data_IF_424123905987
#
_entry.id   IF_424123905987
#
_cell.length_a   1.000
_cell.length_b   1.000
_cell.length_c   1.000
_cell.angle_alpha   90.00
_cell.angle_beta   90.00
_cell.angle_gamma   90.00
#
_symmetry.space_group_name_H-M   'P 1'
#
loop_
_entity.id
_entity.type
_entity.pdbx_description
1 polymer ?
#
# COMPACT_ATOMS: atom_id res chain seq x y z
N UNK A 1 42.54 48.69 -16.63
CA UNK A 1 41.57 49.19 -15.61
C UNK A 1 40.38 47.88 -16.36
N UNK A 2 40.15 46.74 -15.07
CA UNK A 2 39.31 45.54 -15.06
C UNK A 2 38.18 45.61 -14.75
N UNK A 3 37.45 45.40 -14.98
CA UNK A 3 35.67 45.10 -14.68
C UNK A 3 35.55 43.70 -14.25
N UNK A 4 35.46 43.33 -13.14
CA UNK A 4 35.05 41.90 -12.25
C UNK A 4 33.75 41.63 -12.55
N UNK A 5 32.81 40.50 -13.34
CA UNK A 5 31.68 40.81 -12.94
C UNK A 5 31.02 40.02 -11.98
N UNK A 6 30.67 40.66 -10.80
CA UNK A 6 30.23 39.70 -9.67
C UNK A 6 28.43 39.27 -9.94
N UNK A 7 28.60 38.10 -9.95
CA UNK A 7 27.40 37.12 -10.29
C UNK A 7 26.65 37.38 -8.46
N UNK A 8 25.84 37.85 -8.43
CA UNK A 8 24.99 37.81 -7.17
C UNK A 8 23.77 36.58 -7.50
N UNK A 9 24.09 35.07 -6.88
CA UNK A 9 23.26 33.94 -7.03
C UNK A 9 22.17 34.17 -6.15
N UNK A 10 21.25 34.34 -6.42
CA UNK A 10 19.59 34.92 -5.36
C UNK A 10 19.69 33.47 -4.66
N UNK A 11 19.34 33.63 -3.42
CA UNK A 11 19.66 32.69 -2.15
C UNK A 11 17.98 32.67 -2.27
N UNK A 12 17.83 31.07 -3.03
CA UNK A 12 16.49 30.40 -2.79
C UNK A 12 16.05 29.96 -1.81
N UNK A 13 15.04 31.21 -1.58
CA UNK A 13 14.04 30.84 0.35
C UNK A 13 13.66 29.77 -0.39
N UNK A 14 13.09 28.52 1.16
CA UNK A 14 12.72 27.10 0.52
C UNK A 14 10.87 27.81 0.97
N UNK A 15 10.39 27.67 -0.55
CA UNK A 15 8.78 27.82 -0.33
C UNK A 15 7.68 27.25 1.12
N UNK A 16 6.82 27.68 1.88
CA UNK A 16 6.04 27.51 2.24
C UNK A 16 5.95 25.37 2.28
N UNK A 17 5.68 25.23 1.11
CA UNK A 17 5.67 23.89 0.50
C UNK A 17 6.64 23.09 0.59
N UNK A 18 8.22 23.54 0.55
CA UNK A 18 9.15 22.91 0.61
C UNK A 18 9.45 22.80 2.32
N UNK A 19 9.10 23.39 3.19
CA UNK A 19 9.28 23.55 4.49
C UNK A 19 7.96 22.31 5.26
N UNK A 20 7.10 22.36 4.69
CA UNK A 20 6.07 21.43 5.07
C UNK A 20 6.72 19.90 4.43
N UNK A 21 6.88 19.71 3.16
CA UNK A 21 7.67 18.41 2.83
C UNK A 21 8.54 18.10 4.01
N UNK A 22 9.67 18.68 4.36
CA UNK A 22 10.52 18.82 4.83
C UNK A 22 10.50 18.00 6.35
N UNK A 23 9.37 18.81 6.78
CA UNK A 23 8.61 18.75 7.78
C UNK A 23 8.03 17.22 8.60
N UNK A 24 6.73 16.88 7.23
CA UNK A 24 6.52 15.25 6.67
C UNK A 24 7.38 14.28 6.88
N UNK A 25 8.70 14.49 6.12
CA UNK A 25 9.90 13.59 6.17
C UNK A 25 10.60 13.28 7.37
N UNK A 26 10.84 14.89 8.39
CA UNK A 26 11.17 14.38 9.50
C UNK A 26 10.27 13.66 10.56
N UNK A 27 8.70 14.31 10.42
CA UNK A 27 7.86 13.30 11.60
C UNK A 27 8.07 11.75 11.11
N UNK A 28 8.39 11.57 9.47
CA UNK A 28 8.15 10.09 9.37
C UNK A 28 9.68 9.58 9.86
N UNK A 29 10.62 9.83 9.92
CA UNK A 29 11.77 9.30 10.76
C UNK A 29 11.79 9.36 12.33
N UNK A 30 11.30 9.90 12.58
CA UNK A 30 10.72 10.36 14.13
C UNK A 30 9.52 9.22 14.52
N UNK A 31 8.93 8.71 13.73
CA UNK A 31 7.80 7.35 14.35
C UNK A 31 8.53 5.75 13.88
N UNK A 32 9.67 5.94 13.10
CA UNK A 32 10.01 4.48 12.99
C UNK A 32 11.00 4.26 14.11
N UNK A 33 11.68 5.01 14.10
CA UNK A 33 12.86 5.28 15.50
C UNK A 33 11.77 5.48 16.76
N UNK A 34 10.71 5.66 16.94
CA UNK A 34 9.98 5.38 17.98
C UNK A 34 8.99 4.49 18.06
N UNK A 35 9.04 3.57 16.86
CA UNK A 35 8.15 2.17 17.10
C UNK A 35 9.44 1.01 17.39
N UNK A 36 10.97 1.34 16.88
CA UNK A 36 11.39 0.44 17.14
C UNK A 36 11.97 0.38 18.39
N UNK A 37 11.52 1.46 19.02
CA UNK A 37 12.04 1.63 20.78
C UNK A 37 11.06 1.19 21.99
N UNK A 38 10.07 1.06 21.11
CA UNK A 38 8.80 0.64 21.71
C UNK A 38 8.37 -1.20 21.76
N UNK A 39 9.09 -1.83 20.56
CA UNK A 39 8.95 -3.50 20.69
C UNK A 39 10.45 -4.02 21.53
N UNK A 40 11.52 -2.90 21.62
CA UNK A 40 12.82 -3.54 22.42
C UNK A 40 12.53 -3.24 24.14
N UNK A 41 11.70 -2.00 24.38
CA UNK A 41 10.96 -1.65 26.14
C UNK A 41 9.86 -2.53 26.37
N UNK A 42 9.28 -2.85 25.94
CA UNK A 42 8.50 -4.24 26.62
C UNK A 42 8.70 -5.38 26.76
N UNK A 43 10.25 -5.63 26.62
CA UNK A 43 11.05 -6.91 26.90
C UNK A 43 11.51 -6.55 28.73
N UNK A 44 12.19 -5.28 29.23
CA UNK A 44 12.80 -5.38 30.27
C UNK A 44 11.89 -4.45 31.18
N UNK A 45 10.64 -4.22 31.25
CA UNK A 45 10.33 -3.15 32.40
C UNK A 45 9.55 -4.07 33.80
N UNK A 46 9.69 -5.46 33.72
CA UNK A 46 8.93 -6.26 34.68
C UNK A 46 10.11 -6.66 35.57
N UNK A 47 10.78 -5.79 36.13
CA UNK A 47 11.54 -5.86 37.54
C UNK A 47 11.45 -4.64 38.42
N UNK A 48 10.80 -4.98 39.75
CA UNK A 48 10.83 -3.99 40.74
C UNK A 48 9.54 -3.20 41.16
N UNK A 49 8.50 -4.37 41.05
CA UNK A 49 7.19 -3.59 41.78
C UNK A 49 7.83 -4.77 43.14
N UNK A 50 7.07 -4.19 44.40
CA UNK A 50 7.92 -4.78 45.69
C UNK A 50 6.43 -5.94 45.86
N UNK A 51 7.13 -7.34 46.14
CA UNK A 51 6.35 -8.11 46.27
C UNK A 51 5.27 -8.39 47.32
N UNK A 52 4.00 -8.05 47.48
CA UNK A 52 3.15 -8.50 48.24
C UNK A 52 3.39 -9.77 48.95
N UNK A 53 3.58 -10.87 49.88
CA UNK A 53 4.24 -12.53 49.64
C UNK A 53 2.40 -12.74 50.55
N UNK A 54 1.68 -12.00 50.40
CA UNK A 54 0.47 -12.79 50.84
C UNK A 54 -0.39 -12.77 49.71
N UNK A 55 -0.30 -13.03 48.14
CA UNK A 55 -0.54 -12.53 46.95
C UNK A 55 0.20 -14.16 46.01
N UNK A 56 0.67 -14.88 46.99
CA UNK A 56 1.14 -16.15 46.20
C UNK A 56 0.50 -17.13 46.07
N UNK A 57 -0.44 -16.90 44.89
CA UNK A 57 -1.57 -17.81 44.44
C UNK A 57 -0.33 -18.06 43.62
N UNK A 58 -0.45 -19.59 43.19
CA UNK A 58 0.43 -20.33 42.29
C UNK A 58 -0.44 -20.06 40.97
N UNK A 59 0.33 -18.52 39.92
CA UNK A 59 -0.03 -18.56 38.87
C UNK A 59 0.07 -19.65 38.24
N UNK A 60 -1.15 -20.14 37.46
CA UNK A 60 -1.66 -21.10 36.11
C UNK A 60 -0.25 -21.04 35.33
N UNK A 61 0.43 -22.79 35.50
CA UNK A 61 1.57 -22.47 34.38
C UNK A 61 1.09 -21.37 32.89
N UNK A 62 2.16 -20.62 33.29
CA UNK A 62 1.90 -19.80 31.58
C UNK A 62 2.07 -20.81 30.32
N UNK A 63 1.52 -21.10 29.30
CA UNK A 63 1.76 -21.69 28.57
C UNK A 63 3.30 -21.20 27.81
N UNK A 64 4.10 -22.67 27.76
CA UNK A 64 5.96 -22.44 27.13
C UNK A 64 5.42 -21.54 26.08
N UNK A 65 6.31 -20.56 25.21
CA UNK A 65 6.37 -20.16 24.03
C UNK A 65 6.53 -21.41 23.07
N UNK A 66 5.74 -21.65 22.12
CA UNK A 66 5.71 -22.56 21.24
C UNK A 66 6.52 -22.06 20.62
N UNK A 67 7.91 -22.79 20.46
CA UNK A 67 8.83 -22.74 19.35
C UNK A 67 8.46 -23.01 17.98
N UNK A 68 8.64 -22.33 17.06
CA UNK A 68 7.67 -23.41 15.73
C UNK A 68 9.26 -24.23 15.44
N UNK A 69 8.86 -25.78 15.48
CA UNK A 69 9.68 -26.83 14.89
C UNK A 69 9.97 -26.86 13.65
N UNK A 70 11.37 -27.24 13.23
CA UNK A 70 12.31 -26.44 12.67
C UNK A 70 11.25 -27.10 11.05
N UNK A 71 10.38 -27.86 11.09
CA UNK A 71 9.20 -27.99 9.94
C UNK A 71 8.72 -26.82 9.77
N UNK A 72 7.96 -25.92 10.49
CA UNK A 72 6.83 -24.75 10.90
C UNK A 72 8.00 -23.92 10.01
N UNK A 73 9.09 -23.87 10.75
CA UNK A 73 10.09 -22.97 9.69
C UNK A 73 10.28 -22.98 8.64
N UNK A 74 10.93 -24.29 8.03
CA UNK A 74 10.86 -24.79 6.55
C UNK A 74 9.31 -23.96 5.70
N UNK A 75 8.17 -24.19 6.02
CA UNK A 75 7.26 -24.11 5.41
C UNK A 75 6.66 -22.97 5.39
N UNK A 76 7.22 -22.06 6.84
CA UNK A 76 6.61 -20.40 6.12
C UNK A 76 7.76 -20.18 5.09
N UNK A 77 8.78 -20.55 5.13
CA UNK A 77 9.89 -20.36 3.88
C UNK A 77 9.52 -20.12 2.97
N UNK A 78 9.07 -21.64 2.74
CA UNK A 78 8.50 -22.01 1.09
C UNK A 78 7.41 -21.40 0.92
N UNK A 79 6.93 -20.72 1.97
CA UNK A 79 5.18 -20.34 1.67
C UNK A 79 5.74 -18.64 1.03
N UNK A 80 6.65 -17.83 1.77
CA UNK A 80 7.44 -16.71 1.25
C UNK A 80 8.07 -16.42 0.30
N UNK A 81 8.50 -17.50 0.01
CA UNK A 81 9.33 -17.80 -1.28
C UNK A 81 8.07 -17.84 -2.35
N UNK A 82 7.37 -19.23 -2.49
CA UNK A 82 6.45 -18.59 -3.21
C UNK A 82 5.36 -17.30 -3.90
N UNK A 83 4.75 -16.90 -2.85
CA UNK A 83 4.59 -15.56 -2.67
C UNK A 83 5.52 -14.70 -3.56
N UNK A 84 6.80 -14.72 -3.52
CA UNK A 84 7.83 -13.74 -3.85
C UNK A 84 7.72 -13.79 -5.64
N UNK A 85 8.02 -15.37 -5.95
CA UNK A 85 8.10 -15.78 -6.96
C UNK A 85 6.36 -15.36 -8.06
N UNK A 86 5.29 -15.50 -6.98
CA UNK A 86 3.88 -14.62 -7.35
C UNK A 86 4.14 -13.69 -8.17
N UNK A 87 4.54 -12.61 -6.55
CA UNK A 87 4.59 -11.20 -7.04
C UNK A 87 5.37 -10.95 -8.23
N UNK A 88 6.42 -11.68 -8.24
CA UNK A 88 7.45 -11.10 -9.53
C UNK A 88 6.84 -11.49 -10.71
N UNK A 89 6.44 -13.01 -10.76
CA UNK A 89 5.28 -13.11 -12.23
C UNK A 89 4.48 -12.11 -12.69
N UNK A 90 3.71 -11.77 -11.99
CA UNK A 90 2.44 -10.93 -11.93
C UNK A 90 3.29 -9.21 -12.49
N UNK A 91 4.26 -8.97 -11.57
CA UNK A 91 4.95 -7.68 -11.67
C UNK A 91 5.65 -7.36 -12.83
N UNK A 92 6.11 -8.23 -13.33
CA UNK A 92 6.80 -8.65 -14.19
C UNK A 92 5.68 -8.42 -15.80
N UNK A 93 4.32 -9.18 -15.52
CA UNK A 93 3.70 -9.67 -16.94
C UNK A 93 2.68 -8.73 -16.71
N UNK A 94 2.65 -7.59 -15.68
CA UNK A 94 1.71 -6.16 -15.76
C UNK A 94 2.96 -5.58 -16.53
N UNK A 95 3.88 -5.00 -16.11
CA UNK A 95 5.03 -4.15 -16.64
C UNK A 95 5.63 -3.53 -15.54
N UNK A 96 5.22 -3.53 -14.13
CA UNK A 96 4.90 -2.55 -13.04
C UNK A 96 6.83 -2.92 -13.08
N UNK A 97 7.33 -1.65 -12.52
CA UNK A 97 8.86 -1.27 -11.89
C UNK A 97 9.11 -2.67 -11.10
N UNK A 98 10.92 -3.22 -10.79
CA UNK A 98 11.19 -3.97 -10.26
C UNK A 98 11.00 -4.21 -8.94
N UNK A 99 11.25 -2.75 -8.06
CA UNK A 99 10.80 -2.19 -7.17
C UNK A 99 9.61 -2.65 -6.33
N UNK A 100 8.43 -2.93 -7.53
CA UNK A 100 7.00 -2.34 -7.14
C UNK A 100 6.92 -3.72 -5.78
N UNK A 101 5.74 -3.62 -5.35
CA UNK A 101 5.13 -4.43 -4.28
C UNK A 101 4.01 -4.14 -4.08
N UNK A 102 2.76 -5.17 -3.23
CA UNK A 102 1.60 -5.25 -2.96
C UNK A 102 1.42 -4.47 -1.72
N UNK A 103 0.86 -3.00 -1.76
CA UNK A 103 0.53 -2.45 -0.62
C UNK A 103 -0.28 -3.41 0.43
N UNK A 104 0.20 -3.82 1.43
CA UNK A 104 -1.15 -5.20 2.45
C UNK A 104 -1.79 -3.97 2.56
N UNK A 105 -1.30 -2.80 3.53
CA UNK A 105 -2.67 -1.62 4.04
C UNK A 105 -3.50 -1.27 3.34
N UNK A 106 -3.77 -1.36 2.09
CA UNK A 106 -5.08 -1.11 1.22
C UNK A 106 -5.24 -2.39 1.35
N UNK A 107 -5.33 -3.56 1.26
CA UNK A 107 -5.41 -5.34 1.27
C UNK A 107 -4.79 -5.79 -0.19
N UNK A 108 -3.82 -5.25 -0.96
CA UNK A 108 -3.54 -5.78 -2.10
C UNK A 108 -2.64 -6.83 -1.40
N UNK A 109 -2.49 -7.80 -2.66
CA UNK A 109 -1.85 -9.47 -2.97
C UNK A 109 -1.53 -9.32 -3.62
N UNK A 110 -0.62 -10.35 -4.25
CA UNK A 110 -0.10 -10.80 -5.25
C UNK A 110 -0.94 -10.89 -6.44
N UNK A 111 -2.17 -11.12 -6.52
CA UNK A 111 -3.41 -10.99 -7.11
C UNK A 111 -4.60 -10.11 -7.26
N UNK A 112 -4.43 -8.98 -6.35
CA UNK A 112 -5.47 -7.89 -6.32
C UNK A 112 -4.51 -6.34 -5.99
N UNK A 113 -4.74 -6.19 -6.70
CA UNK A 113 -3.74 -4.66 -7.10
C UNK A 113 -4.77 -3.61 -6.86
N UNK A 114 -4.46 -2.43 -6.42
CA UNK A 114 -4.81 -1.22 -6.80
C UNK A 114 -4.23 -0.47 -8.14
N UNK A 115 -4.84 -0.05 -9.30
CA UNK A 115 -4.21 1.13 -9.56
C UNK A 115 -4.64 2.45 -9.18
N UNK A 116 -3.54 3.30 -9.32
CA UNK A 116 -3.16 4.44 -8.83
C UNK A 116 -4.53 5.63 -9.60
N UNK A 117 -4.57 5.15 -10.93
CA UNK A 117 -5.59 5.78 -11.23
C UNK A 117 -6.45 4.89 -12.69
N UNK A 118 -7.35 5.58 -13.08
CA UNK A 118 -7.92 4.96 -14.29
C UNK A 118 -6.83 5.17 -15.33
N UNK A 119 -6.16 5.92 -15.86
CA UNK A 119 -5.52 6.07 -16.94
C UNK A 119 -4.15 4.64 -16.77
N UNK A 120 -3.80 4.34 -15.80
CA UNK A 120 -3.34 3.30 -15.38
C UNK A 120 -3.74 2.10 -15.45
N UNK A 121 -4.98 2.08 -15.66
CA UNK A 121 -6.04 0.45 -16.07
C UNK A 121 -6.21 0.31 -17.36
N UNK A 122 -6.35 1.37 -18.08
CA UNK A 122 -6.68 1.79 -19.38
C UNK A 122 -5.13 0.87 -20.30
N UNK A 123 -4.19 1.72 -19.76
CA UNK A 123 -2.92 1.46 -20.41
C UNK A 123 -3.01 -0.07 -20.06
N UNK A 124 -2.76 -0.66 -19.05
CA UNK A 124 -2.92 -2.07 -18.84
C UNK A 124 -3.59 -3.04 -19.16
N UNK A 125 -5.01 -2.40 -20.09
CA UNK A 125 -6.62 -3.31 -20.52
C UNK A 125 -5.89 -3.00 -22.09
N UNK A 126 -5.74 -1.60 -22.25
CA UNK A 126 -4.83 -1.68 -23.89
C UNK A 126 -3.91 -2.78 -24.18
N UNK A 127 -2.65 -2.98 -23.47
CA UNK A 127 -1.19 -3.69 -23.55
C UNK A 127 -1.58 -5.23 -23.35
N UNK A 128 -2.76 -5.66 -22.52
CA UNK A 128 -2.94 -7.02 -22.02
C UNK A 128 -4.29 -7.63 -22.22
N UNK A 129 -5.08 -6.94 -22.82
CA UNK A 129 -6.41 -7.40 -22.89
C UNK A 129 -7.38 -7.45 -21.34
N UNK A 130 -8.42 -7.93 -21.26
CA UNK A 130 -8.56 -8.40 -20.15
C UNK A 130 -10.47 -8.61 -19.91
N UNK A 131 -10.82 -9.04 -19.17
CA UNK A 131 -12.09 -8.82 -18.69
C UNK A 131 -12.32 -7.83 -18.08
N UNK A 132 -13.04 -6.30 -18.38
CA UNK A 132 -13.50 -5.49 -17.41
C UNK A 132 -15.08 -5.37 -16.69
N UNK A 133 -15.30 -4.96 -15.55
CA UNK A 133 -16.16 -4.74 -15.08
C UNK A 133 -16.86 -3.53 -13.96
N UNK A 134 -17.59 -3.50 -13.69
CA UNK A 134 -17.94 -2.09 -13.08
C UNK A 134 -19.16 -2.24 -12.09
N UNK A 135 -18.50 -1.64 -10.23
CA UNK A 135 -20.33 -2.13 -9.96
C UNK A 135 -19.87 -0.30 -9.08
N UNK A 136 -21.09 -0.18 -8.08
CA UNK A 136 -20.66 0.70 -7.07
C UNK A 136 -20.43 0.39 -6.03
N UNK A 137 -19.50 0.70 -4.97
CA UNK A 137 -19.32 0.25 -3.68
C UNK A 137 -19.33 1.67 -2.73
N UNK A 138 -19.37 1.36 -1.55
CA UNK A 138 -19.44 2.24 -0.41
C UNK A 138 -18.04 2.27 -0.11
N UNK A 139 -16.89 3.83 -0.22
CA UNK A 139 -15.77 3.86 0.65
C UNK A 139 -15.79 4.39 1.24
N UNK A 140 -14.97 4.26 2.66
CA UNK A 140 -14.85 5.15 4.05
C UNK A 140 -13.28 5.39 4.47
N UNK A 141 -13.09 6.93 4.79
CA UNK A 141 -11.96 7.54 4.91
C UNK A 141 -12.28 7.98 6.21
N UNK A 142 -11.79 7.60 7.54
CA UNK A 142 -11.87 8.56 8.86
C UNK A 142 -13.52 8.21 9.06
N UNK A 143 -14.09 9.33 9.05
CA UNK A 143 -15.41 9.24 9.36
C UNK A 143 -16.24 9.46 8.66
N UNK A 144 -15.99 9.60 7.41
CA UNK A 144 -16.63 10.00 5.87
C UNK A 144 -16.93 8.88 5.07
N UNK A 145 -18.14 8.36 4.64
CA UNK A 145 -18.20 7.43 3.33
C UNK A 145 -19.14 8.44 2.49
N UNK A 146 -18.69 7.51 1.16
CA UNK A 146 -19.22 8.28 -0.20
C UNK A 146 -19.29 6.74 -1.06
N UNK A 147 -20.14 7.05 -2.00
CA UNK A 147 -20.28 5.67 -2.82
C UNK A 147 -19.63 6.02 -4.42
N UNK A 148 -18.81 5.31 -4.41
CA UNK A 148 -17.76 4.98 -5.66
C UNK A 148 -18.27 3.93 -6.86
N UNK A 149 -17.57 4.65 -7.94
CA UNK A 149 -17.46 3.08 -8.90
C UNK A 149 -16.35 2.80 -9.06
N UNK A 150 -16.20 1.25 -8.19
CA UNK A 150 -15.31 0.71 -8.50
C UNK A 150 -14.50 0.10 -10.09
N UNK A 151 -14.09 0.12 -10.93
CA UNK A 151 -13.80 -0.61 -11.91
C UNK A 151 -12.90 -1.78 -11.85
N UNK A 152 -12.75 -2.71 -11.95
CA UNK A 152 -11.87 -4.23 -11.88
C UNK A 152 -11.50 -4.15 -13.31
N UNK A 153 -10.32 -4.70 -13.75
CA UNK A 153 -9.91 -5.23 -14.93
C UNK A 153 -9.44 -6.87 -14.30
N UNK A 154 -9.45 -8.05 -14.87
CA UNK A 154 -8.81 -9.08 -14.96
C UNK A 154 -7.91 -9.40 -15.97
N UNK A 155 -6.73 -9.98 -15.65
CA UNK A 155 -5.63 -10.10 -16.32
C UNK A 155 -5.55 -11.56 -16.08
N UNK A 156 -5.06 -12.46 -16.99
CA UNK A 156 -4.35 -13.74 -17.53
C UNK A 156 -3.32 -14.07 -16.67
N UNK A 157 -2.34 -13.97 -16.01
CA UNK A 157 -1.19 -13.97 -15.25
C UNK A 157 -0.68 -15.24 -15.92
N UNK A 158 0.30 -15.92 -16.91
CA UNK A 158 1.01 -16.92 -17.15
C UNK A 158 1.32 -17.56 -15.76
N UNK A 159 1.12 -19.09 -15.74
CA UNK A 159 1.49 -19.74 -14.53
C UNK A 159 0.67 -19.06 -12.97
N UNK A 160 0.31 -18.17 -12.98
CA UNK A 160 -0.49 -17.68 -11.90
C UNK A 160 -2.22 -17.78 -11.64
N UNK A 161 -2.41 -17.49 -12.73
CA UNK A 161 -4.32 -17.32 -13.03
C UNK A 161 -4.80 -15.87 -13.25
N UNK A 162 -5.99 -15.64 -12.63
CA UNK A 162 -6.66 -14.34 -12.99
C UNK A 162 -5.60 -13.85 -11.85
N UNK A 163 -5.58 -12.27 -12.05
CA UNK A 163 -5.26 -11.34 -11.76
C UNK A 163 -5.94 -10.31 -11.49
N UNK A 164 -6.25 -9.64 -10.59
CA UNK A 164 -7.28 -8.17 -10.95
C UNK A 164 -6.71 -7.00 -10.29
N UNK A 165 -7.08 -6.08 -11.27
CA UNK A 165 -6.27 -4.89 -10.95
C UNK A 165 -7.71 -3.77 -10.91
N UNK A 166 -8.21 -3.13 -9.61
CA UNK A 166 -8.47 -2.34 -9.59
C UNK A 166 -8.77 -0.19 -9.73
N UNK A 167 -9.55 0.58 -9.62
CA UNK A 167 -9.38 1.30 -9.87
C UNK A 167 -10.93 1.83 -8.77
N UNK A 168 -11.00 3.02 -8.02
CA UNK A 168 -12.24 4.08 -8.22
C UNK A 168 -12.22 4.67 -9.79
N UNK A 169 -13.52 4.40 -10.01
CA UNK A 169 -13.58 5.56 -11.31
C UNK A 169 -13.98 7.22 -10.81
N UNK A 170 -13.08 7.86 -10.93
CA UNK A 170 -13.22 9.13 -11.15
C UNK A 170 -13.32 10.04 -12.42
N UNK A 171 -14.70 10.49 -12.26
CA UNK A 171 -15.05 11.56 -13.78
C UNK A 171 -14.53 12.87 -13.88
N UNK A 172 -14.04 13.63 -12.74
CA UNK A 172 -12.92 14.79 -13.13
C UNK A 172 -11.75 14.51 -13.12
N UNK A 173 -11.26 13.02 -13.49
CA UNK A 173 -10.01 12.67 -13.65
C UNK A 173 -9.50 12.31 -15.19
N UNK A 174 -10.70 12.69 -16.10
CA UNK A 174 -10.99 12.38 -17.32
C UNK A 174 -11.10 10.76 -17.73
N UNK A 175 -11.95 10.12 -16.73
CA UNK A 175 -12.36 8.57 -16.90
C UNK A 175 -13.69 8.34 -17.75
N UNK A 176 -13.01 8.18 -19.08
CA UNK A 176 -14.04 7.85 -20.25
C UNK A 176 -13.74 6.91 -21.38
N UNK A 177 -12.56 6.51 -20.57
CA UNK A 177 -11.38 5.63 -21.91
C UNK A 177 -11.28 4.18 -21.89
N UNK A 178 -11.97 3.25 -20.62
CA UNK A 178 -11.92 2.31 -20.70
C UNK A 178 -13.60 1.75 -21.69
N UNK A 179 -13.96 0.61 -21.97
CA UNK A 179 -14.68 0.09 -22.70
C UNK A 179 -15.88 0.26 -21.91
N UNK A 180 -15.71 -0.08 -20.56
CA UNK A 180 -17.13 0.50 -19.23
C UNK A 180 -17.62 1.38 -19.28
N UNK A 181 -16.21 2.48 -18.67
CA UNK A 181 -16.25 4.67 -18.98
C UNK A 181 -17.25 5.13 -20.24
N UNK A 182 -16.70 4.37 -21.06
CA UNK A 182 -18.02 5.21 -22.10
C UNK A 182 -19.24 4.35 -21.93
N UNK A 183 -19.58 3.37 -21.54
CA UNK A 183 -21.41 2.86 -21.17
C UNK A 183 -21.63 3.39 -20.24
N UNK A 184 -20.88 3.97 -19.06
CA UNK A 184 -21.16 4.29 -17.53
C UNK A 184 -21.19 6.09 -17.44
N UNK A 185 -20.72 6.97 -18.50
CA UNK A 185 -21.15 8.31 -19.03
C UNK A 185 -22.84 8.65 -19.43
N UNK A 186 -24.30 8.50 -18.81
CA UNK A 186 -25.15 9.24 -18.31
C UNK A 186 -26.10 8.35 -19.86
N UNK A 187 -27.62 7.94 -19.70
CA UNK A 187 -28.24 8.43 -20.55
C UNK A 187 -28.40 10.08 -20.65
N UNK A 188 -28.29 10.55 -21.62
CA UNK A 188 -28.65 12.23 -21.78
C UNK A 188 -30.20 12.04 -21.24
N UNK A 189 -30.47 12.85 -20.40
CA UNK A 189 -31.72 13.76 -20.23
C UNK A 189 -31.95 14.86 -21.15
N UNK A 190 -32.40 15.05 -22.06
CA UNK A 190 -32.76 15.63 -22.60
C UNK A 190 -34.01 16.53 -22.17
N UNK A 191 -33.94 17.65 -21.56
CA UNK A 191 -34.84 18.67 -21.41
C UNK A 191 -35.76 19.28 -22.58
#
# INVERSE_FOLDING_TARGET
>A
MTHGIRTTHPQHSPTAEEKAAAALLAKGRARDASQAAAIVAAGTALVLAPVDPAVFRPAAPVPAPTVPGCTAILLAHATLRAQADTTARVRAHLGYHPAWTPRAHLGETSRRIQAWDQRELNALHERLGGEVTAREVTRTAGRTTWTATEITLTVDVPGVGPVTVSTDWDEESGGHDLPLARGLALPTVTV
#
